data_IF_915727918964
#
_entry.id   IF_915727918964
#
_cell.length_a   1.000
_cell.length_b   1.000
_cell.length_c   1.000
_cell.angle_alpha   90.00
_cell.angle_beta   90.00
_cell.angle_gamma   90.00
#
_symmetry.space_group_name_H-M   'P 1'
#
loop_
_entity.id
_entity.type
_entity.pdbx_description
1 polymer ?
#
# COMPACT_ATOMS: atom_id res chain seq x y z
N UNK A 1 11.62 -6.61 4.52
CA UNK A 1 10.32 -5.87 4.60
C UNK A 1 9.06 -5.87 4.21
N UNK A 2 7.82 -5.75 4.95
CA UNK A 2 6.94 -6.11 4.38
C UNK A 2 5.95 -5.27 4.19
N UNK A 3 5.58 -5.11 3.63
CA UNK A 3 4.07 -4.06 3.13
C UNK A 3 2.90 -4.22 2.40
N UNK A 4 1.67 -4.25 3.48
CA UNK A 4 0.40 -4.96 3.06
C UNK A 4 -0.40 -3.84 2.84
N UNK A 5 -1.60 -3.96 1.78
CA UNK A 5 -2.09 -2.99 1.18
C UNK A 5 -3.76 -3.93 1.18
N UNK A 6 -4.44 -2.38 2.21
CA UNK A 6 -6.06 -3.32 2.06
C UNK A 6 -6.85 -2.08 1.59
N UNK A 7 -7.23 -2.93 0.65
CA UNK A 7 -8.53 -1.79 -0.65
C UNK A 7 -9.73 -1.91 0.32
N UNK A 8 -10.38 -0.74 0.77
CA UNK A 8 -10.98 -1.22 1.18
C UNK A 8 -13.25 -0.23 0.44
N UNK A 9 -13.40 -1.29 0.02
CA UNK A 9 -14.67 -1.09 -1.06
C UNK A 9 -15.84 -0.95 -0.07
N UNK A 10 -16.93 -0.76 -0.67
CA UNK A 10 -18.08 -0.29 -0.40
C UNK A 10 -19.11 -1.42 0.13
N UNK A 11 -18.53 -2.48 -0.23
CA UNK A 11 -19.44 -3.77 0.16
C UNK A 11 -18.41 -4.81 0.74
N UNK A 12 -16.84 -4.84 0.55
CA UNK A 12 -16.27 -5.55 1.10
C UNK A 12 -14.41 -4.80 1.38
N UNK A 13 -13.94 -5.44 2.00
CA UNK A 13 -12.17 -5.02 2.69
C UNK A 13 -11.72 -6.44 1.95
N UNK A 14 -10.30 -6.26 1.51
CA UNK A 14 -9.33 -6.85 0.97
C UNK A 14 -8.01 -6.42 1.38
N UNK A 15 -7.31 -7.37 2.13
CA UNK A 15 -5.97 -7.34 2.50
C UNK A 15 -5.37 -8.04 1.45
N UNK A 16 -4.36 -7.57 1.16
CA UNK A 16 -2.83 -8.30 0.24
C UNK A 16 -1.74 -7.76 0.39
N UNK A 17 -0.93 -8.52 0.43
CA UNK A 17 1.21 -8.23 0.74
C UNK A 17 1.12 -8.36 -0.72
N UNK A 18 1.76 -6.60 -0.60
CA UNK A 18 2.10 -6.11 -1.71
C UNK A 18 3.46 -6.46 -2.34
N UNK A 19 4.90 -6.25 -1.12
CA UNK A 19 5.77 -6.98 -0.97
C UNK A 19 6.09 -7.70 0.17
N UNK A 20 7.19 -8.11 -0.05
CA UNK A 20 7.40 -9.22 1.37
C UNK A 20 8.90 -9.66 1.49
N UNK A 21 9.63 -8.73 0.52
CA UNK A 21 10.79 -9.04 0.27
C UNK A 21 12.07 -7.75 0.88
N UNK A 22 13.23 -8.19 1.23
CA UNK A 22 14.06 -6.43 1.87
C UNK A 22 14.26 -5.96 0.85
N UNK A 23 14.03 -5.79 0.01
CA UNK A 23 14.36 -4.86 -1.06
C UNK A 23 13.71 -3.68 -1.97
N UNK A 24 12.31 -4.16 -2.80
CA UNK A 24 11.70 -3.48 -3.54
C UNK A 24 11.41 -1.99 -3.50
N UNK A 25 10.65 -1.57 -2.22
CA UNK A 25 10.51 -0.03 -2.04
C UNK A 25 12.04 0.65 -2.62
N UNK A 26 12.21 1.25 -3.94
CA UNK A 26 13.05 2.49 -3.85
C UNK A 26 12.75 3.67 -3.16
N UNK A 27 13.17 4.74 -2.59
CA UNK A 27 13.46 6.21 -2.91
C UNK A 27 13.00 6.76 -4.16
N UNK A 28 11.77 7.64 -4.43
CA UNK A 28 11.35 8.24 -5.42
C UNK A 28 10.87 7.45 -6.66
N UNK A 29 10.47 6.04 -6.21
CA UNK A 29 10.02 4.76 -7.12
C UNK A 29 8.35 4.68 -6.95
N UNK A 30 7.93 4.13 -8.35
CA UNK A 30 6.45 3.78 -7.84
C UNK A 30 6.49 1.94 -8.50
N UNK A 31 5.61 1.81 -7.39
CA UNK A 31 5.60 0.22 -7.54
C UNK A 31 4.11 0.13 -8.21
N UNK A 32 3.72 -1.01 -9.57
CA UNK A 32 2.21 -1.43 -9.99
C UNK A 32 2.63 -3.11 -9.21
N UNK A 33 1.25 -3.31 -9.31
CA UNK A 33 1.55 -4.79 -8.94
C UNK A 33 -0.74 -5.14 -9.49
N UNK A 34 -0.90 -5.77 -10.14
CA UNK A 34 -1.84 -6.40 -10.08
C UNK A 34 -2.57 -6.94 -9.00
N UNK A 35 -3.81 -7.17 -8.58
CA UNK A 35 -4.07 -7.52 -7.31
C UNK A 35 -5.30 -8.44 -8.06
N UNK A 36 -5.34 -9.82 -8.42
CA UNK A 36 -6.69 -10.99 -8.80
C UNK A 36 -7.54 -10.71 -7.50
N UNK A 37 -8.99 -10.28 -7.62
CA UNK A 37 -10.15 -10.53 -7.22
C UNK A 37 -10.40 -11.62 -7.22
N UNK A 38 -11.23 -12.62 -6.06
CA UNK A 38 -11.95 -13.43 -6.57
C UNK A 38 -13.69 -13.39 -6.07
N UNK A 39 -13.90 -11.96 -5.49
CA UNK A 39 -15.21 -11.03 -4.80
C UNK A 39 -15.04 -10.08 -5.22
N UNK A 40 -16.15 -9.40 -5.25
CA UNK A 40 -17.07 -7.82 -5.57
C UNK A 40 -16.09 -7.17 -4.33
N UNK A 41 -15.79 -5.92 -4.23
CA UNK A 41 -15.99 -5.15 -3.43
C UNK A 41 -16.15 -4.21 -3.38
N UNK A 42 -16.82 -3.98 -4.32
CA UNK A 42 -17.33 -3.19 -5.03
C UNK A 42 -16.82 -1.63 -5.22
N UNK A 43 -17.13 -0.43 -4.90
CA UNK A 43 -15.88 0.81 -5.65
C UNK A 43 -15.09 0.99 -4.16
N UNK A 44 -14.19 1.37 -4.53
CA UNK A 44 -12.74 1.60 -3.89
C UNK A 44 -12.88 2.89 -3.29
N UNK A 45 -13.20 2.95 -1.66
CA UNK A 45 -13.47 4.46 -1.27
C UNK A 45 -12.08 4.95 -0.28
N UNK A 46 -11.57 3.97 0.47
CA UNK A 46 -10.32 4.29 0.93
C UNK A 46 -8.69 2.78 0.42
N UNK A 47 -7.67 3.32 0.88
CA UNK A 47 -6.67 2.75 1.04
C UNK A 47 -5.63 2.38 2.04
N UNK A 48 -5.79 1.29 2.69
CA UNK A 48 -4.95 1.11 3.97
C UNK A 48 -3.59 0.60 3.85
N UNK A 49 -2.44 1.26 3.45
CA UNK A 49 -1.22 0.61 3.63
C UNK A 49 -0.49 0.50 5.00
N UNK A 50 -0.06 -0.73 4.84
CA UNK A 50 0.29 -1.66 6.59
C UNK A 50 2.21 -1.35 5.66
N UNK A 51 3.06 -1.13 6.36
CA UNK A 51 4.42 -1.20 6.48
C UNK A 51 5.17 -1.54 7.58
N UNK A 52 5.91 -2.59 7.56
CA UNK A 52 6.44 -3.66 8.97
C UNK A 52 7.60 -3.88 7.74
N UNK A 53 9.01 -3.54 9.13
CA UNK A 53 10.64 -3.41 8.56
C UNK A 53 10.53 -4.80 9.57
N UNK A 54 10.94 -6.07 8.52
CA UNK A 54 11.38 -7.00 8.52
C UNK A 54 12.48 -7.71 9.01
N UNK A 55 13.79 -6.79 8.62
CA UNK A 55 14.75 -6.73 8.10
C UNK A 55 15.63 -7.29 9.44
N UNK A 56 16.51 -8.15 9.52
CA UNK A 56 17.63 -8.87 10.35
C UNK A 56 18.61 -7.81 10.98
N UNK A 57 19.12 -7.82 12.03
CA UNK A 57 20.12 -6.72 12.30
C UNK A 57 21.57 -6.09 11.28
N UNK A 58 21.74 -6.78 10.30
CA UNK A 58 22.38 -6.84 9.86
C UNK A 58 21.86 -6.03 8.38
N UNK A 59 20.94 -5.88 7.74
CA UNK A 59 19.90 -5.03 7.04
C UNK A 59 19.17 -4.06 7.74
N UNK A 60 19.04 -4.04 8.92
CA UNK A 60 18.45 -2.95 9.84
C UNK A 60 19.35 -1.81 9.57
N UNK A 61 20.57 -1.36 9.13
CA UNK A 61 21.36 -0.31 9.28
C UNK A 61 21.65 0.36 7.92
N UNK A 62 20.69 0.25 6.93
CA UNK A 62 21.15 0.59 5.71
C UNK A 62 19.65 0.65 4.72
N UNK A 63 18.18 0.01 5.36
CA UNK A 63 16.97 0.40 5.28
C UNK A 63 16.43 1.97 6.13
N UNK A 64 15.89 2.33 5.35
CA UNK A 64 15.19 2.93 6.29
C UNK A 64 13.31 2.40 7.72
N UNK A 65 13.72 3.03 8.15
CA UNK A 65 12.90 2.99 9.22
C UNK A 65 10.93 3.41 8.86
N UNK A 66 11.42 4.46 8.27
CA UNK A 66 10.27 5.44 7.60
C UNK A 66 10.10 5.24 6.22
N UNK A 67 8.68 5.37 5.45
CA UNK A 67 8.74 5.65 4.30
C UNK A 67 7.44 7.11 4.28
N UNK A 68 8.09 8.07 3.12
CA UNK A 68 7.03 9.09 2.55
C UNK A 68 6.28 8.38 1.17
N UNK A 69 5.07 8.11 1.68
CA UNK A 69 4.20 7.80 0.12
C UNK A 69 3.34 9.18 -0.39
N UNK A 70 3.79 9.09 -1.27
CA UNK A 70 2.86 10.84 -1.88
C UNK A 70 1.55 10.01 -2.67
N UNK A 71 1.24 8.92 -3.14
CA UNK A 71 -0.50 9.03 -3.41
C UNK A 71 -0.06 7.57 -3.67
N UNK A 72 -1.34 7.07 -3.63
CA UNK A 72 -2.08 5.73 -4.30
C UNK A 72 -2.87 5.48 -5.16
N UNK A 73 -2.55 5.11 -6.15
CA UNK A 73 -3.52 5.13 -7.75
C UNK A 73 -4.10 3.37 -7.70
N UNK A 74 -5.17 3.38 -7.52
CA UNK A 74 -6.22 1.65 -7.81
C UNK A 74 -7.17 2.02 -9.26
N UNK A 75 -6.62 1.25 -10.19
CA UNK A 75 -7.58 1.11 -11.24
C UNK A 75 -8.52 -0.45 -11.21
N UNK A 76 -9.86 -0.52 -11.22
CA UNK A 76 -10.90 -1.13 -11.18
C UNK A 76 -10.38 -1.50 -12.82
N UNK A 77 -10.07 -2.84 -13.01
CA UNK A 77 -10.13 -3.60 -14.74
C UNK A 77 -11.37 -3.90 -15.19
N UNK A 78 -12.77 -3.99 -14.49
CA UNK A 78 -13.74 -4.50 -14.84
C UNK A 78 -14.58 -2.90 -15.13
N UNK A 79 -14.46 -2.44 -14.65
CA UNK A 79 -15.04 -0.78 -14.42
C UNK A 79 -14.37 0.62 -15.55
N UNK A 80 -12.91 -0.16 -15.64
CA UNK A 80 -11.54 0.89 -16.64
C UNK A 80 -11.49 2.16 -15.54
N UNK A 81 -11.88 1.92 -14.57
CA UNK A 81 -11.80 3.50 -13.66
C UNK A 81 -10.91 3.61 -13.14
N UNK A 82 -10.11 4.80 -12.90
CA UNK A 82 -8.71 5.08 -12.16
C UNK A 82 -9.31 6.37 -10.98
N UNK A 83 -8.98 5.58 -9.53
CA UNK A 83 -8.79 6.57 -8.65
C UNK A 83 -7.74 7.08 -7.93
N UNK A 84 -7.54 8.17 -7.67
CA UNK A 84 -6.18 8.39 -6.59
C UNK A 84 -6.47 8.68 -5.05
N UNK A 85 -5.52 8.47 -4.69
CA UNK A 85 -6.14 8.42 -2.48
C UNK A 85 -4.87 9.29 -2.22
N UNK A 86 -4.91 9.86 -1.23
CA UNK A 86 -3.90 10.68 -0.69
C UNK A 86 -3.52 10.43 0.87
N UNK A 87 -2.53 10.21 1.54
CA UNK A 87 -2.52 9.50 2.82
C UNK A 87 -2.45 10.83 3.62
N UNK A 88 -3.27 10.67 4.72
CA UNK A 88 -3.67 11.33 5.86
C UNK A 88 -2.12 11.87 6.72
N UNK A 89 -1.39 10.79 6.62
CA UNK A 89 -0.04 11.20 7.30
C UNK A 89 1.27 11.43 6.43
N UNK A 90 1.93 12.29 6.30
CA UNK A 90 3.23 11.80 5.39
C UNK A 90 4.20 11.54 5.51
N UNK A 91 4.14 10.99 6.42
CA UNK A 91 5.80 9.67 6.77
C UNK A 91 4.85 8.34 7.38
N UNK A 92 4.87 7.50 7.12
CA UNK A 92 4.77 6.48 7.32
C UNK A 92 5.75 5.18 8.75
N UNK A 93 5.45 5.46 9.43
CA UNK A 93 6.75 4.68 10.33
C UNK A 93 6.58 3.11 9.94
N UNK A 94 7.31 1.93 10.72
CA UNK A 94 7.27 0.99 10.62
C UNK A 94 6.52 0.58 11.95
N UNK A 95 5.95 -0.40 11.37
CA UNK A 95 4.60 -1.10 12.02
C UNK A 95 3.64 -0.71 12.35
N UNK A 96 3.36 0.48 11.43
CA UNK A 96 1.94 1.94 11.57
C UNK A 96 1.06 1.45 10.46
N UNK A 97 0.13 1.64 10.21
CA UNK A 97 -0.84 1.52 9.10
C UNK A 97 -1.01 3.08 8.87
N UNK A 98 -1.46 3.10 7.32
CA UNK A 98 -1.30 4.91 7.07
C UNK A 98 -2.74 4.66 6.04
N UNK A 99 -3.78 5.62 6.12
CA UNK A 99 -4.97 5.63 5.47
C UNK A 99 -5.02 6.49 4.97
N UNK A 100 -5.02 6.26 3.14
CA UNK A 100 -5.16 7.08 2.06
C UNK A 100 -6.84 7.43 1.76
N UNK A 101 -7.25 8.06 1.41
CA UNK A 101 -8.65 8.87 1.54
C UNK A 101 -8.34 9.27 -0.39
N UNK A 102 -9.62 9.55 -0.92
CA UNK A 102 -9.93 9.91 -1.64
C UNK A 102 -9.05 11.20 -2.33
N UNK A 103 -8.52 11.54 -3.11
CA UNK A 103 -8.33 13.24 -3.60
C UNK A 103 -8.34 12.95 -5.52
#
# INVERSE_FOLDING_TARGET
>A
TQVSVTLIGTLRTVTVVFDNDETTFKRDSVQTRLIPLTIDIGEVTAVDIDFTKTTNWISSAWYSSSWKFTRATVLNGDQQKSRVFCPNESVMQSGSTVRFASC
#
